data_IF_857445879900
#
_entry.id   IF_857445879900
#
_cell.length_a   1.000
_cell.length_b   1.000
_cell.length_c   1.000
_cell.angle_alpha   90.00
_cell.angle_beta   90.00
_cell.angle_gamma   90.00
#
_symmetry.space_group_name_H-M   'P 1'
#
loop_
_entity.id
_entity.type
_entity.pdbx_description
1 polymer ?
#
# COMPACT_ATOMS: atom_id res chain seq x y z
N UNK A 1 -17.84 -32.95 35.98
CA UNK A 1 -17.72 -31.51 35.99
C UNK A 1 -16.64 -30.64 35.65
N UNK A 2 -15.42 -31.20 36.42
CA UNK A 2 -14.37 -30.67 35.97
C UNK A 2 -13.79 -30.08 34.80
N UNK A 3 -14.17 -31.14 33.64
CA UNK A 3 -13.44 -31.19 32.26
C UNK A 3 -14.01 -29.67 31.33
N UNK A 4 -15.47 -29.64 31.67
CA UNK A 4 -15.82 -28.13 30.83
C UNK A 4 -15.27 -27.00 31.52
N UNK A 5 -15.34 -26.83 32.53
CA UNK A 5 -14.45 -25.46 33.18
C UNK A 5 -13.23 -25.57 32.87
N UNK A 6 -12.07 -26.60 32.95
CA UNK A 6 -10.83 -26.61 32.04
C UNK A 6 -10.84 -26.26 30.85
N UNK A 7 -11.99 -26.64 29.56
CA UNK A 7 -12.28 -26.18 28.49
C UNK A 7 -12.40 -24.99 28.49
N UNK A 8 -13.32 -24.19 29.01
CA UNK A 8 -13.37 -22.61 28.84
C UNK A 8 -12.21 -22.29 29.50
N UNK A 9 -11.69 -22.40 30.12
CA UNK A 9 -10.50 -21.82 30.68
C UNK A 9 -9.38 -21.61 29.48
N UNK A 10 -8.66 -22.77 29.36
CA UNK A 10 -8.37 -22.93 27.93
C UNK A 10 -8.36 -21.77 26.85
N UNK A 11 -9.71 -21.84 26.49
CA UNK A 11 -10.45 -21.20 25.15
C UNK A 11 -10.54 -19.56 25.65
N UNK A 12 -10.96 -19.52 27.13
CA UNK A 12 -10.38 -17.97 27.64
C UNK A 12 -8.58 -17.25 27.29
N UNK A 13 -7.68 -18.40 27.84
CA UNK A 13 -6.74 -18.20 27.48
C UNK A 13 -6.15 -17.86 26.46
N UNK A 14 -6.67 -18.92 25.24
CA UNK A 14 -6.14 -18.97 23.94
C UNK A 14 -6.80 -17.54 23.16
N UNK A 15 -8.04 -17.51 23.27
CA UNK A 15 -8.86 -15.80 22.87
C UNK A 15 -7.91 -14.72 23.57
N UNK A 16 -7.88 -14.52 24.95
CA UNK A 16 -7.08 -13.80 25.31
C UNK A 16 -5.44 -13.19 24.65
N UNK A 17 -4.66 -14.69 24.61
CA UNK A 17 -3.33 -14.61 24.15
C UNK A 17 -3.85 -13.92 22.37
N UNK A 18 -4.40 -14.64 21.73
CA UNK A 18 -5.01 -14.03 20.29
C UNK A 18 -5.26 -12.84 20.16
N UNK A 19 -6.34 -12.28 20.95
CA UNK A 19 -6.72 -10.51 21.09
C UNK A 19 -5.14 -9.76 21.09
N UNK A 20 -4.03 -10.37 22.20
CA UNK A 20 -3.17 -9.29 22.09
C UNK A 20 -2.13 -9.49 21.14
N UNK A 21 -1.92 -11.01 20.65
CA UNK A 21 -1.28 -10.36 19.42
C UNK A 21 -1.75 -9.95 18.07
N UNK A 22 -3.06 -9.78 18.10
CA UNK A 22 -3.97 -8.89 17.25
C UNK A 22 -3.25 -7.23 17.74
N UNK A 23 -3.01 -7.56 18.54
CA UNK A 23 -3.21 -6.11 19.19
C UNK A 23 -1.75 -5.69 19.06
N UNK A 24 -0.77 -6.32 19.32
CA UNK A 24 0.84 -6.46 18.86
C UNK A 24 0.81 -5.90 17.35
N UNK A 25 0.25 -6.61 16.46
CA UNK A 25 0.53 -6.88 14.90
C UNK A 25 -0.06 -5.09 14.60
N UNK A 26 -1.14 -5.09 15.52
CA UNK A 26 -1.79 -3.41 14.92
C UNK A 26 -0.38 -2.62 15.12
N UNK A 27 0.07 -2.32 16.86
CA UNK A 27 0.86 -1.55 17.07
C UNK A 27 1.90 -1.49 16.11
N UNK A 28 2.46 -2.28 15.37
CA UNK A 28 3.83 -2.67 14.72
C UNK A 28 3.46 -2.19 13.17
N UNK A 29 1.96 -1.88 12.40
CA UNK A 29 1.48 -1.53 11.88
C UNK A 29 1.06 -0.02 11.80
N UNK A 30 1.10 0.43 12.79
CA UNK A 30 0.48 1.38 13.26
C UNK A 30 1.82 2.38 13.31
N UNK A 31 2.91 2.04 13.70
CA UNK A 31 4.11 2.47 13.77
C UNK A 31 5.08 2.42 12.65
N UNK A 32 4.53 1.80 11.63
CA UNK A 32 5.36 2.29 9.81
C UNK A 32 4.30 2.91 9.06
N UNK A 33 3.40 2.93 9.38
CA UNK A 33 2.18 3.97 9.02
C UNK A 33 2.77 4.78 8.04
N UNK A 34 3.56 5.96 8.85
CA UNK A 34 4.25 6.95 8.20
C UNK A 34 5.39 6.53 6.89
N UNK A 35 6.37 5.88 7.43
CA UNK A 35 7.12 4.93 6.63
C UNK A 35 6.58 4.71 5.54
N UNK A 36 5.36 3.76 5.17
CA UNK A 36 4.82 3.07 4.25
C UNK A 36 4.27 4.47 3.86
N UNK A 37 3.46 4.70 3.91
CA UNK A 37 3.17 6.14 3.01
C UNK A 37 4.09 7.21 2.75
N UNK A 38 5.09 7.27 3.36
CA UNK A 38 6.06 8.00 2.52
C UNK A 38 7.29 7.20 1.61
N UNK A 39 7.27 6.28 1.55
CA UNK A 39 7.62 5.15 0.35
C UNK A 39 6.89 5.14 -0.66
N UNK A 40 5.16 4.88 -0.68
CA UNK A 40 4.62 5.08 -1.34
C UNK A 40 4.05 6.19 -2.05
N UNK A 41 4.41 7.49 -1.62
CA UNK A 41 4.09 8.26 -1.77
C UNK A 41 5.56 8.51 -2.95
N UNK A 42 6.39 8.05 -2.51
CA UNK A 42 7.95 8.61 -3.11
C UNK A 42 7.65 7.56 -4.65
N UNK A 43 7.91 6.94 -4.37
CA UNK A 43 7.45 5.39 -5.51
C UNK A 43 6.06 6.34 -6.81
N UNK A 44 5.35 6.77 -6.23
CA UNK A 44 3.90 7.38 -6.49
C UNK A 44 4.51 8.22 -7.70
N UNK A 45 5.26 9.39 -6.80
CA UNK A 45 6.01 10.33 -7.36
C UNK A 45 7.37 10.43 -8.38
N UNK A 46 7.99 9.26 -8.05
CA UNK A 46 8.74 9.37 -9.19
C UNK A 46 8.34 8.04 -10.50
N UNK A 47 7.29 7.23 -10.38
CA UNK A 47 6.30 7.01 -11.31
C UNK A 47 6.07 8.05 -11.92
N UNK A 48 5.12 9.00 -11.63
CA UNK A 48 4.35 9.96 -12.16
C UNK A 48 5.89 10.92 -12.94
N UNK A 49 6.82 11.41 -12.22
CA UNK A 49 8.12 12.04 -12.89
C UNK A 49 8.34 10.89 -14.45
N UNK A 50 8.74 9.81 -14.23
CA UNK A 50 9.24 8.74 -15.23
C UNK A 50 8.08 8.77 -16.35
N UNK A 51 7.16 8.81 -15.87
CA UNK A 51 6.10 8.77 -17.10
C UNK A 51 5.90 10.61 -17.81
N UNK A 52 5.79 10.90 -17.15
CA UNK A 52 6.49 13.05 -17.66
C UNK A 52 7.38 12.46 -19.01
N UNK A 53 8.78 12.13 -18.22
CA UNK A 53 9.81 11.78 -18.88
C UNK A 53 9.41 11.34 -20.82
N UNK A 54 9.16 9.66 -20.24
CA UNK A 54 8.77 9.15 -21.62
C UNK A 54 7.56 9.64 -22.29
N UNK A 55 6.67 10.45 -21.65
CA UNK A 55 5.72 11.02 -22.67
C UNK A 55 6.03 11.93 -23.55
N UNK A 56 7.11 13.17 -22.78
CA UNK A 56 7.75 14.59 -23.40
C UNK A 56 8.71 13.63 -24.18
N UNK A 57 9.88 12.77 -24.29
CA UNK A 57 10.85 11.82 -24.83
C UNK A 57 9.81 11.36 -26.01
N UNK A 58 8.73 11.21 -25.63
CA UNK A 58 7.39 10.81 -27.23
C UNK A 58 7.37 12.15 -27.94
N UNK A 59 6.92 12.57 -27.64
CA UNK A 59 6.62 13.74 -28.38
C UNK A 59 7.85 14.66 -29.12
N UNK A 60 9.07 14.86 -27.95
CA UNK A 60 10.28 15.18 -29.14
C UNK A 60 10.85 13.98 -30.42
N UNK A 61 10.34 12.58 -29.62
CA UNK A 61 11.15 11.55 -30.73
C UNK A 61 9.83 11.83 -32.11
N UNK A 62 8.60 11.85 -31.76
CA UNK A 62 7.42 11.90 -32.74
C UNK A 62 7.85 13.21 -33.46
N UNK A 63 7.79 14.39 -32.65
CA UNK A 63 8.28 15.45 -34.15
C UNK A 63 9.85 15.93 -34.66
N UNK A 64 10.22 14.97 -34.19
CA UNK A 64 11.85 14.44 -35.18
C UNK A 64 12.36 13.68 -36.22
N UNK A 65 10.88 12.86 -36.09
CA UNK A 65 11.15 11.74 -37.05
C UNK A 65 12.40 10.85 -36.92
N UNK A 66 12.67 10.73 -36.14
CA UNK A 66 14.39 10.13 -35.78
C UNK A 66 14.22 8.56 -35.74
N UNK A 67 13.07 8.31 -35.22
CA UNK A 67 13.46 6.43 -34.51
C UNK A 67 11.80 5.43 -35.21
N UNK A 68 12.31 4.47 -35.64
CA UNK A 68 10.84 3.55 -36.39
C UNK A 68 9.84 3.03 -34.92
N UNK A 69 8.72 2.72 -35.57
CA UNK A 69 7.48 2.56 -34.45
C UNK A 69 7.73 2.03 -33.58
N UNK A 70 8.78 1.00 -33.35
CA UNK A 70 8.79 0.09 -32.06
C UNK A 70 9.36 0.71 -31.01
N UNK A 71 10.18 1.50 -31.15
CA UNK A 71 10.66 2.41 -30.18
C UNK A 71 9.59 3.67 -29.22
N UNK A 72 8.43 3.93 -30.40
CA UNK A 72 7.52 4.77 -30.23
C UNK A 72 6.71 4.22 -29.50
N UNK A 73 6.10 2.65 -29.92
CA UNK A 73 5.81 1.91 -28.82
C UNK A 73 6.16 1.71 -27.51
N UNK A 74 7.00 1.11 -27.53
CA UNK A 74 8.07 0.91 -25.96
C UNK A 74 7.85 2.02 -24.86
N UNK A 75 8.22 3.59 -25.35
CA UNK A 75 8.15 4.63 -24.68
C UNK A 75 7.27 4.65 -23.84
N UNK A 76 5.41 4.61 -25.05
CA UNK A 76 4.66 4.42 -24.41
C UNK A 76 3.42 3.26 -23.71
N UNK A 77 4.15 2.28 -24.53
CA UNK A 77 3.77 1.28 -23.23
C UNK A 77 4.37 1.44 -21.68
N UNK A 78 5.60 2.17 -21.88
CA UNK A 78 6.27 2.22 -20.24
C UNK A 78 5.47 3.48 -19.82
N UNK A 79 4.95 4.28 -20.44
CA UNK A 79 4.26 5.42 -19.70
C UNK A 79 2.94 4.88 -19.02
N UNK A 80 2.27 3.90 -19.79
CA UNK A 80 1.25 3.66 -19.60
C UNK A 80 1.83 2.51 -18.14
N UNK A 81 2.21 1.65 -18.07
CA UNK A 81 3.08 0.73 -16.95
C UNK A 81 3.01 1.65 -15.91
N UNK A 82 4.11 2.56 -16.14
CA UNK A 82 4.25 3.68 -14.97
C UNK A 82 3.35 4.54 -14.25
N UNK A 83 1.98 4.37 -15.21
CA UNK A 83 0.51 5.24 -14.69
C UNK A 83 0.09 4.00 -13.72
N UNK A 84 0.45 2.90 -14.50
CA UNK A 84 -0.70 1.62 -13.33
C UNK A 84 0.05 1.40 -12.43
N UNK A 85 1.28 1.46 -12.14
CA UNK A 85 2.25 1.78 -10.87
C UNK A 85 1.93 2.44 -10.07
N UNK A 86 1.98 3.49 -10.28
CA UNK A 86 1.24 4.95 -9.58
C UNK A 86 0.01 4.77 -8.85
N UNK A 87 -0.89 4.29 -9.67
CA UNK A 87 -2.42 3.95 -9.20
C UNK A 87 -2.30 2.71 -8.10
N UNK A 88 -1.18 1.48 -8.37
CA UNK A 88 -1.43 0.91 -7.54
C UNK A 88 -0.50 0.92 -6.05
N UNK A 89 0.03 2.03 -6.18
CA UNK A 89 1.06 2.95 -4.89
C UNK A 89 0.17 3.35 -4.02
N UNK A 90 -0.84 3.92 -4.80
CA UNK A 90 -2.01 4.67 -4.27
C UNK A 90 -2.95 3.85 -3.56
N UNK A 91 -3.46 3.15 -4.14
CA UNK A 91 -4.18 1.84 -3.71
C UNK A 91 -3.86 1.00 -2.81
N UNK A 92 -2.58 1.11 -2.52
CA UNK A 92 -1.65 0.29 -1.57
C UNK A 92 -1.72 0.76 -0.51
N UNK A 93 -1.60 2.57 -0.26
CA UNK A 93 -1.26 3.36 0.60
C UNK A 93 -2.79 3.29 1.57
N UNK A 94 -3.87 3.20 0.59
CA UNK A 94 -5.37 3.51 1.19
C UNK A 94 -5.95 1.99 1.62
N UNK A 95 -5.20 1.24 0.82
CA UNK A 95 -5.59 -0.58 1.60
C UNK A 95 -5.15 -0.66 2.67
N UNK A 96 -3.85 -0.01 3.17
CA UNK A 96 -3.00 0.05 4.72
C UNK A 96 -3.73 0.66 5.77
N UNK A 97 -4.68 1.94 5.04
CA UNK A 97 -4.98 2.59 6.23
C UNK A 97 -6.77 2.09 6.44
N UNK A 98 -7.25 0.89 5.50
CA UNK A 98 -8.41 0.46 5.50
C UNK A 98 -8.06 -1.07 6.50
N UNK A 99 -6.56 -1.39 6.17
CA UNK A 99 -6.44 -2.57 7.38
C UNK A 99 -5.97 -2.07 8.61
N UNK A 100 -5.99 -1.14 8.58
CA UNK A 100 -5.78 -0.63 10.07
C UNK A 100 -6.64 -0.14 10.91
N UNK A 101 -8.11 0.42 10.29
CA UNK A 101 -9.09 0.80 10.76
C UNK A 101 -9.79 -0.48 11.17
N UNK A 102 -9.68 -2.12 10.12
CA UNK A 102 -10.35 -3.00 10.76
C UNK A 102 -9.79 -3.85 11.56
N UNK A 103 -8.35 -3.85 11.81
CA UNK A 103 -7.44 -4.26 13.17
C UNK A 103 -7.80 -3.37 14.23
N UNK A 104 -8.39 -1.76 14.57
CA UNK A 104 -8.06 -1.28 15.64
C UNK A 104 -9.50 -1.50 16.61
N UNK A 105 -8.68 -1.78 17.80
CA UNK A 105 -9.43 -2.82 18.92
C UNK A 105 -10.56 -1.18 19.48
N UNK A 106 -11.95 -1.78 19.67
CA UNK A 106 -12.82 -1.33 20.15
C UNK A 106 -12.18 -0.39 21.22
N UNK A 107 -12.45 1.18 20.97
CA UNK A 107 -11.91 2.19 21.85
C UNK A 107 -11.19 3.02 21.39
N UNK A 108 -10.32 2.36 20.16
CA UNK A 108 -8.82 3.31 19.97
C UNK A 108 -9.62 4.00 18.90
N UNK A 109 -9.54 5.52 18.81
CA UNK A 109 -10.28 6.30 17.74
C UNK A 109 -8.75 6.36 17.14
N UNK A 110 -8.49 5.88 16.13
CA UNK A 110 -7.74 6.26 14.62
C UNK A 110 -8.22 7.90 14.34
N UNK A 111 -7.56 8.72 15.20
CA UNK A 111 -7.48 9.79 14.45
C UNK A 111 -6.35 10.55 13.59
N UNK A 112 -7.07 9.78 12.17
CA UNK A 112 -6.53 10.31 11.20
C UNK A 112 -5.80 11.63 11.01
N UNK A 113 -4.18 12.12 11.27
CA UNK A 113 -4.17 13.42 10.79
C UNK A 113 -4.17 13.42 9.55
N UNK A 114 -5.29 14.71 9.14
CA UNK A 114 -5.60 14.98 7.34
C UNK A 114 -4.45 14.95 7.02
#
# INVERSE_FOLDING_TARGET
MMMRDLCKLVRGVFAWISGLFIFIIFLILFNMRGLVHAVLNFFTRASMLACFFFFFGYLLERREGTTGDSAISFALLMAIGEGVFSICCLSAAWGYDALLFRLAPPGYVLILPE
#
